data_IF_068762138825
#
_entry.id   IF_068762138825
#
_cell.length_a   1.000
_cell.length_b   1.000
_cell.length_c   1.000
_cell.angle_alpha   90.00
_cell.angle_beta   90.00
_cell.angle_gamma   90.00
#
_symmetry.space_group_name_H-M   'P 1'
#
loop_
_entity.id
_entity.type
_entity.pdbx_description
1 polymer ?
#
# COMPACT_ATOMS: atom_id res chain seq x y z
N UNK A 1 15.41 14.39 -2.09
CA UNK A 1 14.84 13.06 -1.84
C UNK A 1 13.38 12.82 -2.23
N UNK A 2 12.83 12.40 -3.31
CA UNK A 2 11.50 12.18 -3.63
C UNK A 2 10.97 10.92 -3.63
N UNK A 3 9.71 11.36 -2.47
CA UNK A 3 8.40 10.53 -1.65
C UNK A 3 7.40 10.19 -3.18
N UNK A 4 7.32 8.50 -3.70
CA UNK A 4 6.54 8.64 -4.26
C UNK A 4 5.09 7.94 -3.48
N UNK A 5 3.90 8.38 -3.46
CA UNK A 5 3.40 7.71 -2.86
C UNK A 5 2.12 7.11 -3.61
N UNK A 6 1.71 6.09 -3.98
CA UNK A 6 0.86 5.55 -4.71
C UNK A 6 -0.34 5.06 -4.34
N UNK A 7 -1.42 5.36 -4.62
CA UNK A 7 -2.71 5.07 -3.93
C UNK A 7 -3.40 3.90 -5.06
N UNK A 8 -3.41 2.39 -4.35
CA UNK A 8 -4.35 1.23 -5.28
C UNK A 8 -5.37 1.22 -4.42
N UNK A 9 -6.75 1.78 -5.23
CA UNK A 9 -8.03 0.53 -5.05
C UNK A 9 -8.30 -0.85 -5.06
N UNK A 10 -8.53 -1.37 -3.83
CA UNK A 10 -8.89 -2.89 -4.30
C UNK A 10 -10.07 -2.87 -3.61
N UNK A 11 -10.58 -4.15 -4.26
CA UNK A 11 -12.00 -5.00 -3.76
C UNK A 11 -12.10 -5.55 -2.81
N UNK A 12 -11.04 -6.34 -2.45
CA UNK A 12 -10.35 -7.11 -1.43
C UNK A 12 -9.13 -6.73 -0.21
N UNK A 13 -9.11 -6.22 0.58
CA UNK A 13 -8.17 -6.11 1.23
C UNK A 13 -7.18 -7.13 1.73
N UNK A 14 -7.49 -8.41 2.37
CA UNK A 14 -7.16 -9.00 3.27
C UNK A 14 -6.42 -10.25 1.55
N UNK A 15 -7.11 -10.48 0.88
CA UNK A 15 -6.17 -11.01 -0.63
C UNK A 15 -5.38 -9.96 -1.36
N UNK A 16 -5.77 -8.90 -1.33
CA UNK A 16 -4.56 -8.18 -1.69
C UNK A 16 -3.35 -7.51 -0.95
N UNK A 17 -3.72 -7.57 0.21
CA UNK A 17 -2.20 -7.85 1.17
C UNK A 17 -1.26 -8.85 0.67
N UNK A 18 -2.53 -10.17 1.06
CA UNK A 18 -1.26 -11.43 0.81
C UNK A 18 -0.82 -11.65 -0.61
N UNK A 19 -1.65 -11.29 -1.52
CA UNK A 19 -0.66 -10.82 -2.87
C UNK A 19 0.71 -10.61 -2.84
N UNK A 20 0.81 -8.81 -2.41
CA UNK A 20 1.44 -7.98 -2.46
C UNK A 20 2.69 -8.21 -1.55
N UNK A 21 2.25 -9.07 -0.35
CA UNK A 21 3.22 -9.33 0.25
C UNK A 21 4.43 -10.74 -0.43
N UNK A 22 3.68 -11.94 -0.79
CA UNK A 22 4.44 -12.71 -1.90
C UNK A 22 5.05 -11.55 -2.95
N UNK A 23 4.49 -10.67 -3.78
CA UNK A 23 5.37 -10.28 -4.75
C UNK A 23 6.53 -9.40 -4.41
N UNK A 24 6.10 -8.53 -3.57
CA UNK A 24 7.32 -7.52 -3.01
C UNK A 24 8.35 -8.39 -1.84
N UNK A 25 7.67 -9.19 -1.22
CA UNK A 25 8.21 -9.81 0.04
C UNK A 25 8.59 -9.19 0.95
N UNK A 26 7.53 -7.92 1.26
CA UNK A 26 8.03 -7.22 2.76
C UNK A 26 6.39 -6.78 3.11
N UNK A 27 6.42 -7.13 4.17
CA UNK A 27 4.71 -7.09 5.42
C UNK A 27 4.45 -5.77 5.09
N UNK A 28 3.31 -5.69 5.27
CA UNK A 28 2.48 -4.13 5.12
C UNK A 28 3.13 -4.04 6.90
N UNK A 29 3.76 -2.27 6.54
CA UNK A 29 4.24 -1.45 7.77
C UNK A 29 2.76 -1.31 8.94
N UNK A 30 1.34 -1.31 8.13
CA UNK A 30 -0.02 -0.33 8.81
C UNK A 30 -1.19 -1.23 8.33
N UNK A 31 -1.78 -2.06 8.96
CA UNK A 31 -3.12 -2.70 8.45
C UNK A 31 -4.24 -2.02 9.39
N UNK A 32 -5.29 -1.16 8.67
CA UNK A 32 -6.70 -1.03 9.23
C UNK A 32 -7.68 -1.74 8.33
N UNK A 33 -8.97 -1.56 9.08
CA UNK A 33 -10.46 -2.37 8.26
C UNK A 33 -10.38 -2.30 6.87
N UNK A 34 -10.30 -0.68 6.27
CA UNK A 34 -9.98 -0.66 4.82
C UNK A 34 -8.98 -0.06 4.39
N UNK A 35 -8.04 0.13 4.85
CA UNK A 35 -6.73 0.51 4.61
C UNK A 35 -5.31 -0.46 5.21
N UNK A 36 -4.30 -0.61 3.63
CA UNK A 36 -3.02 -1.10 4.28
C UNK A 36 -1.78 -0.52 3.53
N UNK A 37 -0.80 -0.17 4.17
CA UNK A 37 0.59 0.74 3.63
C UNK A 37 1.46 -0.37 3.52
N UNK A 38 2.00 -0.72 3.01
CA UNK A 38 3.28 -1.09 2.38
C UNK A 38 4.23 -0.05 2.07
N UNK A 39 5.74 -0.73 3.15
CA UNK A 39 6.67 0.15 2.78
C UNK A 39 8.06 -0.74 2.15
N UNK A 40 8.29 -0.33 0.52
CA UNK A 40 9.55 -0.70 -0.06
C UNK A 40 10.41 0.07 -0.08
N UNK A 41 11.79 -0.44 0.47
CA UNK A 41 13.04 0.24 -0.11
C UNK A 41 13.55 -0.29 -1.40
N UNK A 42 13.68 0.21 -1.88
CA UNK A 42 14.86 -0.48 -3.32
C UNK A 42 14.82 0.94 -4.27
N UNK A 43 16.22 0.86 -4.44
CA UNK A 43 16.69 1.73 -5.07
C UNK A 43 17.07 3.19 -5.46
N UNK A 44 17.22 3.79 -4.29
CA UNK A 44 17.25 5.47 -4.52
C UNK A 44 16.14 6.15 -4.12
N UNK A 45 14.94 5.92 -4.59
CA UNK A 45 13.33 6.66 -4.15
C UNK A 45 12.83 5.81 -3.40
N UNK A 46 12.04 6.25 -1.76
CA UNK A 46 11.37 5.61 -0.76
C UNK A 46 9.35 5.60 -1.64
N UNK A 47 9.15 4.58 -2.33
CA UNK A 47 7.97 4.33 -2.46
C UNK A 47 6.84 3.83 -1.58
N UNK A 48 5.74 4.31 -1.03
CA UNK A 48 4.79 4.02 -0.37
C UNK A 48 3.39 3.49 -1.40
N UNK A 49 3.35 2.05 -0.51
CA UNK A 49 2.47 1.67 -1.71
C UNK A 49 1.00 1.54 -0.48
N UNK A 50 -0.01 2.13 -0.73
CA UNK A 50 -1.27 2.18 -0.40
C UNK A 50 -2.43 1.72 -1.03
N UNK A 51 -2.61 0.18 -0.27
CA UNK A 51 -4.21 -0.48 -0.47
C UNK A 51 -5.46 0.34 0.10
N UNK A 52 -6.49 1.03 -0.32
CA UNK A 52 -7.47 1.55 0.06
C UNK A 52 -8.65 0.11 -0.88
N UNK A 53 -9.49 -0.10 0.53
CA UNK A 53 -10.78 -1.39 0.50
C UNK A 53 -11.81 0.08 0.51
N UNK A 54 -12.77 -0.15 -0.34
CA UNK A 54 -14.05 1.09 -0.69
C UNK A 54 -13.61 2.37 -1.20
N UNK A 55 -14.10 2.41 -1.81
CA UNK A 55 -14.26 3.82 -3.51
C UNK A 55 -14.57 5.14 -2.76
N UNK A 56 -14.12 5.73 -1.01
CA UNK A 56 -14.56 7.02 -0.75
C UNK A 56 -13.03 7.67 0.61
N UNK A 57 -12.08 6.64 0.04
CA UNK A 57 -10.65 7.70 1.45
C UNK A 57 -10.81 8.85 -0.06
N UNK A 58 -10.76 9.93 0.61
CA UNK A 58 -10.10 10.94 0.36
C UNK A 58 -8.67 11.53 0.31
N UNK A 59 -7.66 11.03 -0.49
CA UNK A 59 -6.25 11.83 -0.05
C UNK A 59 -6.05 13.09 0.25
N UNK A 60 -5.75 13.11 1.45
CA UNK A 60 -5.19 14.37 2.21
C UNK A 60 -3.57 14.17 1.84
N UNK A 61 -3.30 14.46 1.00
CA UNK A 61 -1.87 14.59 0.76
C UNK A 61 -0.69 15.54 1.87
#
# INVERSE_FOLDING_TARGET
MKYVHVGINVTDLEKSIEFYEKVFGVSPVKVKMNYAKIFNINLGNFIYVCFYANKNVNFLM
#
